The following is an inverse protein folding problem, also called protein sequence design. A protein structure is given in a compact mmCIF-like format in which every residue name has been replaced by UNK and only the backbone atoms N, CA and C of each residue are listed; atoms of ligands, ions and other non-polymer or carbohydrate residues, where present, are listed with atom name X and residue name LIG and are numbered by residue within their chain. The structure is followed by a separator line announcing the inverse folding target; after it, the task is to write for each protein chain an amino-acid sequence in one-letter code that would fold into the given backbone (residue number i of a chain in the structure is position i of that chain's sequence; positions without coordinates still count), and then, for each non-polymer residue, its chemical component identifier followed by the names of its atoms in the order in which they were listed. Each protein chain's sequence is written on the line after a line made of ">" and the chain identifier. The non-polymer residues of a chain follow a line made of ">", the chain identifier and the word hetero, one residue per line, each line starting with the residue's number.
data_IF_634351764580
#
_entry.id   IF_634351764580
#
_cell.length_a   1.000
_cell.length_b   1.000
_cell.length_c   1.000
_cell.angle_alpha   90.00
_cell.angle_beta   90.00
_cell.angle_gamma   90.00
#
_symmetry.space_group_name_H-M   'P 1'
#
loop_
_entity.id
_entity.type
_entity.pdbx_description
1 polymer ?
#
# COMPACT_ATOMS: atom_id res chain seq x y z
N UNK A 1 34.22 -10.83 17.20
CA UNK A 1 33.33 -10.29 17.79
C UNK A 1 31.88 -10.66 17.09
N UNK A 2 30.86 -11.59 17.29
CA UNK A 2 29.96 -12.17 16.44
C UNK A 2 28.75 -10.91 16.52
N UNK A 3 28.26 -10.34 15.11
CA UNK A 3 26.98 -9.49 15.42
C UNK A 3 26.18 -10.57 16.04
N UNK A 4 25.75 -10.01 16.61
CA UNK A 4 24.27 -10.63 17.40
C UNK A 4 23.19 -9.90 16.40
N UNK A 5 22.67 -11.05 15.52
CA UNK A 5 21.47 -10.63 13.79
C UNK A 5 20.46 -10.10 14.95
N UNK A 6 20.38 -8.85 15.01
CA UNK A 6 18.87 -8.37 15.39
C UNK A 6 17.90 -9.08 15.52
N UNK A 7 16.98 -9.52 15.92
CA UNK A 7 15.62 -10.58 15.43
C UNK A 7 15.03 -9.33 14.70
N UNK A 8 14.23 -9.73 13.37
CA UNK A 8 13.61 -9.07 12.74
C UNK A 8 11.99 -9.55 13.34
N UNK A 9 11.11 -8.79 13.81
CA UNK A 9 10.04 -9.21 14.57
C UNK A 9 8.68 -8.53 13.45
N UNK A 10 8.45 -9.41 13.06
CA UNK A 10 7.09 -8.71 12.34
C UNK A 10 5.72 -8.93 13.21
N UNK A 11 5.09 -7.83 12.79
CA UNK A 11 3.49 -7.61 13.80
C UNK A 11 2.63 -6.59 13.00
N UNK A 12 1.30 -6.67 13.50
CA UNK A 12 0.42 -6.06 12.83
C UNK A 12 0.64 -4.30 13.56
N UNK A 13 0.50 -3.71 12.51
CA UNK A 13 0.39 -2.35 12.26
C UNK A 13 -0.35 -1.35 13.69
N UNK A 14 0.06 -0.52 13.98
CA UNK A 14 -0.86 0.10 14.76
C UNK A 14 -1.09 2.03 14.26
N UNK A 15 -1.92 2.66 14.76
CA UNK A 15 -1.94 4.05 14.73
C UNK A 15 -0.90 4.92 15.19
N UNK A 16 -0.14 4.61 15.42
CA UNK A 16 1.40 4.70 16.27
C UNK A 16 2.90 4.43 15.59
N UNK A 17 2.06 3.24 14.57
CA UNK A 17 3.42 3.25 13.49
C UNK A 17 3.30 4.13 12.38
N UNK A 18 2.33 5.23 12.21
CA UNK A 18 1.77 5.77 10.86
C UNK A 18 3.20 6.63 10.56
N UNK A 19 3.72 7.55 11.85
CA UNK A 19 5.07 8.24 11.34
C UNK A 19 6.26 7.33 11.26
N UNK A 20 5.82 6.07 11.76
CA UNK A 20 7.36 5.22 11.25
C UNK A 20 7.44 4.83 9.92
N UNK A 21 6.10 4.38 9.31
CA UNK A 21 5.80 3.89 8.03
C UNK A 21 5.99 5.26 7.10
N UNK A 22 5.54 6.04 7.58
CA UNK A 22 5.89 7.67 6.25
C UNK A 22 7.60 7.74 6.61
N UNK A 23 8.54 7.72 7.45
CA UNK A 23 9.42 8.13 7.14
C UNK A 23 10.15 6.92 6.23
N UNK A 24 10.02 5.69 6.62
CA UNK A 24 10.36 4.40 5.78
C UNK A 24 10.01 4.65 4.36
N UNK A 25 8.59 5.00 3.85
CA UNK A 25 8.39 5.50 2.33
C UNK A 25 9.12 6.57 1.74
N UNK A 26 9.23 7.93 2.91
CA UNK A 26 9.60 9.06 2.17
C UNK A 26 11.05 8.86 1.78
N UNK A 27 11.71 7.95 2.32
CA UNK A 27 13.02 7.49 1.67
C UNK A 27 13.52 6.15 0.61
N UNK A 28 11.93 5.84 0.05
CA UNK A 28 11.85 4.77 -0.83
C UNK A 28 11.06 5.69 -1.96
N UNK A 29 10.00 6.21 -1.89
CA UNK A 29 9.52 6.62 -2.71
C UNK A 29 9.94 7.80 -3.27
N UNK A 30 11.39 7.92 -3.63
CA UNK A 30 11.74 9.70 -4.00
C UNK A 30 11.27 9.34 -5.05
N UNK A 31 11.65 10.74 -5.80
CA UNK A 31 11.16 11.43 -7.39
C UNK A 31 11.12 10.31 -8.13
N UNK A 32 11.95 9.20 -8.26
CA UNK A 32 12.24 8.27 -9.48
C UNK A 32 11.06 7.34 -9.88
N UNK A 33 9.64 7.46 -9.01
CA UNK A 33 8.59 6.75 -9.68
C UNK A 33 7.61 8.25 -10.53
N UNK A 34 7.65 8.42 -11.73
CA UNK A 34 6.68 9.41 -12.51
C UNK A 34 5.45 9.65 -11.20
N UNK A 35 4.58 8.70 -11.48
CA UNK A 35 3.48 8.28 -10.85
C UNK A 35 2.89 9.41 -9.80
N UNK A 36 3.85 9.19 -8.48
CA UNK A 36 4.19 10.15 -6.95
C UNK A 36 4.14 11.44 -7.41
N UNK A 37 5.36 11.87 -8.63
CA UNK A 37 5.67 12.88 -8.90
C UNK A 37 3.99 13.76 -9.57
N UNK A 38 2.82 13.36 -9.99
CA UNK A 38 1.66 13.21 -10.73
C UNK A 38 0.92 13.61 -9.62
N UNK A 39 0.90 12.71 -8.48
CA UNK A 39 0.25 12.62 -7.59
C UNK A 39 0.50 13.22 -6.37
N UNK A 40 1.29 13.64 -5.57
CA UNK A 40 1.91 14.28 -4.69
C UNK A 40 2.31 15.74 -4.96
N UNK A 41 1.92 17.02 -3.64
CA UNK A 41 2.04 17.94 -4.16
C UNK A 41 3.42 18.26 -3.83
N UNK A 42 3.86 19.94 -4.16
CA UNK A 42 5.15 19.89 -4.86
C UNK A 42 5.83 20.25 -3.11
N UNK A 43 7.08 19.71 -2.46
CA UNK A 43 7.44 20.55 -1.26
C UNK A 43 7.54 18.88 -0.54
N UNK A 44 8.71 18.66 0.41
CA UNK A 44 9.23 17.69 1.00
C UNK A 44 7.97 17.29 2.24
N UNK A 45 7.67 18.69 3.01
CA UNK A 45 6.72 18.49 4.00
C UNK A 45 5.48 18.08 3.54
N UNK A 46 5.01 18.83 2.53
CA UNK A 46 3.58 18.80 2.12
C UNK A 46 3.34 16.92 1.74
N UNK A 47 4.56 16.45 1.29
CA UNK A 47 4.45 14.93 0.72
C UNK A 47 4.38 14.33 1.93
N UNK A 48 5.19 14.68 3.14
CA UNK A 48 5.28 14.34 4.66
C UNK A 48 4.21 13.81 5.46
N UNK A 49 3.16 14.84 5.33
CA UNK A 49 2.16 15.25 5.50
C UNK A 49 0.75 14.28 5.12
N UNK A 50 0.51 14.27 3.62
CA UNK A 50 0.10 13.95 2.93
C UNK A 50 0.09 12.61 3.58
N UNK A 51 1.05 11.56 3.25
CA UNK A 51 1.68 10.49 3.20
C UNK A 51 0.97 9.57 4.73
N UNK A 52 1.60 10.87 5.56
CA UNK A 52 1.50 10.47 7.18
C UNK A 52 -0.70 10.53 7.28
N UNK A 53 -1.06 11.22 6.58
CA UNK A 53 -2.59 11.20 6.63
C UNK A 53 -3.03 9.59 6.00
N UNK A 54 -2.57 9.92 4.87
CA UNK A 54 -3.10 8.18 4.33
C UNK A 54 -2.71 7.21 5.17
N UNK A 55 -1.79 6.89 5.36
CA UNK A 55 -1.05 5.89 6.34
C UNK A 55 -1.81 5.90 8.00
N UNK A 56 -2.80 7.24 8.24
CA UNK A 56 -3.29 7.07 9.51
C UNK A 56 -4.78 6.89 9.37
N UNK A 57 -5.24 6.88 7.90
CA UNK A 57 -6.32 6.53 7.39
C UNK A 57 -6.58 4.93 7.27
N UNK A 58 -5.61 4.41 6.58
CA UNK A 58 -5.25 2.89 6.27
C UNK A 58 -5.24 2.54 7.79
N UNK A 59 -4.86 2.91 8.55
CA UNK A 59 -4.66 1.93 9.54
C UNK A 59 -6.13 2.05 10.68
N UNK A 60 -6.83 3.35 10.56
CA UNK A 60 -8.28 3.16 11.56
C UNK A 60 -9.22 2.82 10.66
N UNK A 61 -8.89 2.57 9.38
CA UNK A 61 -10.18 2.27 8.14
C UNK A 61 -9.73 0.03 8.77
N UNK A 62 -9.11 -0.04 9.43
CA UNK A 62 -8.68 -1.44 9.24
C UNK A 62 -7.82 -2.36 8.20
N UNK A 63 -7.32 -1.54 7.59
CA UNK A 63 -6.56 -1.71 6.64
C UNK A 63 -5.50 -3.17 6.89
N UNK A 64 -5.21 -4.06 6.30
CA UNK A 64 -4.44 -5.11 6.55
C UNK A 64 -2.94 -4.65 6.64
N UNK A 65 -2.49 -4.24 7.61
CA UNK A 65 -1.40 -3.67 7.65
C UNK A 65 0.03 -4.27 8.46
N UNK A 66 0.96 -4.78 8.43
CA UNK A 66 2.18 -5.04 9.24
C UNK A 66 3.29 -4.54 8.90
N UNK A 67 4.29 -4.41 9.75
CA UNK A 67 5.01 -3.95 10.23
C UNK A 67 6.77 -4.69 10.65
N UNK A 68 7.82 -4.50 10.10
CA UNK A 68 8.95 -5.37 10.51
C UNK A 68 9.55 -4.32 11.15
N UNK A 69 9.91 -4.47 12.05
CA UNK A 69 11.22 -3.81 13.24
C UNK A 69 12.45 -5.08 13.82
N UNK A 70 13.56 -3.96 13.84
CA UNK A 70 14.91 -4.45 14.53
C UNK A 70 15.14 -3.22 15.58
N UNK A 71 15.14 -4.00 16.74
CA UNK A 71 15.36 -2.86 17.75
C UNK A 71 14.30 -1.85 18.00
N UNK A 72 13.23 -1.98 18.09
CA UNK A 72 11.55 -0.89 17.61
C UNK A 72 12.17 0.00 16.95
N UNK A 73 12.82 0.07 16.15
CA UNK A 73 12.86 0.54 14.59
C UNK A 73 11.81 -0.46 13.51
N UNK A 74 10.71 0.49 12.97
CA UNK A 74 10.40 -0.15 11.54
C UNK A 74 11.49 -0.06 10.57
N UNK A 75 11.57 -1.26 9.94
CA UNK A 75 12.41 -1.02 8.87
C UNK A 75 11.94 -2.13 7.96
N UNK A 76 10.43 -2.09 7.57
CA UNK A 76 9.92 -2.66 6.32
C UNK A 76 8.09 -2.27 7.11
N UNK A 77 7.22 -2.75 5.90
CA UNK A 77 5.90 -2.65 5.81
C UNK A 77 5.41 -3.06 4.99
N UNK A 78 4.06 -3.18 5.10
CA UNK A 78 2.91 -3.82 3.94
C UNK A 78 1.63 -2.99 4.57
N UNK A 79 0.81 -2.58 3.75
CA UNK A 79 -0.17 -2.48 3.74
C UNK A 79 -1.62 -2.61 2.47
N UNK A 80 -2.34 -3.49 2.96
CA UNK A 80 -3.31 -4.11 2.15
C UNK A 80 -4.66 -3.78 2.59
N UNK A 81 -5.70 -3.80 1.36
CA UNK A 81 -7.37 -2.78 1.92
C UNK A 81 -8.31 -4.42 1.37
N UNK A 82 -8.93 -4.51 1.95
CA UNK A 82 -9.53 -6.09 1.39
C UNK A 82 -11.03 -4.97 1.12
N UNK A 83 -11.23 -5.70 0.10
CA UNK A 83 -12.71 -5.20 -0.98
C UNK A 83 -13.06 -6.60 -1.24
N UNK A 84 -14.64 -6.29 -0.87
CA UNK A 84 -15.43 -7.61 -0.94
C UNK A 84 -16.14 -7.71 -2.01
N UNK A 85 -16.69 -8.79 -2.42
CA UNK A 85 -17.34 -9.23 -3.92
C UNK A 85 -18.26 -8.78 -4.31
N UNK A 86 -18.63 -7.95 -3.75
CA UNK A 86 -19.83 -6.67 -4.13
C UNK A 86 -19.45 -5.09 -4.33
N UNK A 87 -18.08 -4.88 -4.44
CA UNK A 87 -17.33 -3.56 -4.42
C UNK A 87 -17.19 -3.33 -5.88
N UNK A 88 -17.73 -2.00 -6.61
CA UNK A 88 -17.04 -1.68 -7.16
C UNK A 88 -16.46 -0.51 -7.58
N UNK A 89 -15.37 -0.49 -8.17
CA UNK A 89 -14.13 0.39 -8.26
C UNK A 89 -14.95 1.80 -8.72
N UNK A 90 -14.70 2.73 -7.80
CA UNK A 90 -14.96 4.34 -8.11
C UNK A 90 -13.76 4.86 -7.96
N UNK A 91 -13.90 5.77 -8.97
CA UNK A 91 -13.13 6.87 -9.29
C UNK A 91 -13.10 8.52 -8.01
N UNK A 92 -13.86 7.96 -6.88
CA UNK A 92 -13.89 8.66 -5.94
C UNK A 92 -14.27 7.45 -4.46
N UNK A 93 -13.67 6.81 -3.69
CA UNK A 93 -14.02 6.55 -2.35
C UNK A 93 -14.50 7.42 -1.56
N UNK A 94 -15.48 6.95 -0.38
CA UNK A 94 -15.75 7.44 0.47
C UNK A 94 -14.76 7.29 1.75
N UNK A 95 -14.01 8.79 1.83
CA UNK A 95 -13.17 9.14 2.88
C UNK A 95 -13.49 9.59 4.10
N UNK A 96 -15.14 9.12 4.38
CA UNK A 96 -15.30 9.88 5.53
C UNK A 96 -15.37 8.73 6.99
N UNK A 97 -14.54 9.28 7.91
CA UNK A 97 -14.27 8.65 8.50
C UNK A 97 -15.28 8.88 10.34
N UNK A 98 -15.83 8.07 11.10
CA UNK A 98 -16.62 7.95 12.05
C UNK A 98 -16.15 9.43 12.43
N UNK A 99 -16.90 9.72 13.86
CA UNK A 99 -16.01 10.96 14.98
C UNK A 99 -14.66 10.30 15.37
N UNK A 100 -14.74 8.86 15.89
CA UNK A 100 -13.13 8.36 16.83
C UNK A 100 -12.48 8.29 15.86
N UNK A 101 -12.81 7.99 14.39
CA UNK A 101 -11.50 7.87 13.72
C UNK A 101 -11.29 9.26 13.30
N UNK A 102 -11.77 10.47 13.39
CA UNK A 102 -11.41 11.98 13.05
C UNK A 102 -10.07 11.96 14.61
N UNK A 103 -10.69 11.57 15.70
CA UNK A 103 -9.72 11.90 16.42
C UNK A 103 -8.56 10.86 16.46
N UNK A 104 -8.39 9.87 15.74
CA UNK A 104 -7.64 9.07 16.10
C UNK A 104 -6.48 9.88 15.01
N UNK A 105 -6.73 9.68 13.77
CA UNK A 105 -5.72 10.55 12.81
C UNK A 105 -5.47 11.77 13.27
N UNK A 106 -5.84 12.69 13.91
CA UNK A 106 -6.04 14.07 14.48
C UNK A 106 -6.52 14.89 13.71
N UNK A 107 -7.76 14.59 12.67
CA UNK A 107 -8.12 15.35 11.90
C UNK A 107 -8.69 17.12 12.00
N UNK A 108 -8.88 17.24 13.58
CA UNK A 108 -8.72 18.60 13.61
C UNK A 108 -7.62 19.24 14.00
N UNK A 109 -6.13 18.80 13.91
CA UNK A 109 -4.94 19.09 13.75
C UNK A 109 -4.50 19.81 12.71
N UNK A 110 -5.15 19.48 11.46
CA UNK A 110 -4.78 19.98 9.51
C UNK A 110 -6.00 21.32 10.11
N UNK A 111 -4.69 22.06 8.89
CA UNK A 111 -5.56 23.14 8.60
C UNK A 111 -6.04 22.91 7.52
N UNK A 112 -7.36 23.74 7.09
CA UNK A 112 -7.83 23.60 5.62
C UNK A 112 -7.50 23.47 4.56
N UNK A 113 -6.34 24.75 4.67
CA UNK A 113 -5.37 24.07 3.11
C UNK A 113 -4.75 22.75 3.51
N UNK A 114 -4.38 22.41 4.30
CA UNK A 114 -3.36 20.81 4.54
C UNK A 114 -4.83 19.79 3.89
N UNK A 115 -5.61 20.24 4.60
CA UNK A 115 -7.17 19.40 4.43
C UNK A 115 -7.29 19.26 2.85
N UNK A 116 -7.44 20.44 2.07
CA UNK A 116 -7.82 20.36 0.76
C UNK A 116 -6.67 19.44 -0.28
N UNK A 117 -5.44 19.71 0.53
CA UNK A 117 -4.32 19.01 -0.03
C UNK A 117 -4.31 17.60 0.08
N UNK A 118 -4.12 17.02 1.01
CA UNK A 118 -4.79 15.37 1.39
C UNK A 118 -5.73 14.81 0.69
N UNK A 119 -7.20 15.71 0.84
CA UNK A 119 -8.05 15.36 -0.24
C UNK A 119 -7.87 15.14 -1.70
N UNK A 120 -7.06 16.45 -2.02
CA UNK A 120 -6.97 16.44 -3.32
C UNK A 120 -5.95 15.08 -3.77
N UNK A 121 -5.22 14.32 -3.02
CA UNK A 121 -4.15 13.31 -3.38
C UNK A 121 -4.81 12.14 -3.17
N UNK A 122 -6.06 12.01 -2.44
CA UNK A 122 -6.57 11.06 -2.07
C UNK A 122 -7.44 11.03 -3.12
N UNK A 123 -8.08 11.79 -3.67
CA UNK A 123 -9.07 11.47 -5.18
C UNK A 123 -8.35 11.10 -6.28
N UNK A 124 -7.18 11.43 -6.47
CA UNK A 124 -6.36 11.60 -7.71
C UNK A 124 -5.65 10.26 -7.51
N UNK A 125 -5.55 9.66 -5.99
CA UNK A 125 -5.25 7.94 -6.16
C UNK A 125 -6.36 7.60 -6.15
N UNK A 126 -7.45 7.24 -5.73
CA UNK A 126 -8.70 6.33 -6.07
C UNK A 126 -9.03 6.93 -7.52
N UNK A 127 -8.91 7.79 -8.15
CA UNK A 127 -9.63 7.50 -9.80
C UNK A 127 -7.96 6.53 -10.10
N UNK A 128 -6.22 6.73 -9.71
CA UNK A 128 -5.83 5.21 -10.47
C UNK A 128 -6.28 4.43 -9.86
N UNK A 129 -6.23 3.93 -8.57
CA UNK A 129 -6.66 2.86 -8.50
C UNK A 129 -7.88 2.35 -8.76
N UNK A 130 -8.70 3.05 -9.05
CA UNK A 130 -10.13 2.58 -9.63
C UNK A 130 -9.80 1.66 -11.27
N UNK A 131 -9.00 2.57 -11.80
CA UNK A 131 -8.46 1.96 -13.08
C UNK A 131 -7.49 0.99 -13.10
N UNK A 132 -6.74 0.83 -12.11
CA UNK A 132 -6.06 -0.74 -11.92
C UNK A 132 -7.29 -1.58 -11.39
N UNK A 133 -8.06 -1.34 -10.41
CA UNK A 133 -9.12 -2.46 -9.84
C UNK A 133 -10.10 -2.90 -11.12
N UNK A 134 -10.27 -2.58 -11.65
CA UNK A 134 -11.11 -2.43 -13.48
C UNK A 134 -9.93 -3.25 -13.99
N UNK A 135 -9.01 -2.73 -15.01
CA UNK A 135 -7.79 -3.79 -15.35
C UNK A 135 -7.50 -4.86 -14.68
N UNK A 136 -7.49 -5.14 -13.30
CA UNK A 136 -7.22 -6.26 -12.95
C UNK A 136 -8.08 -7.61 -12.67
N UNK A 137 -9.68 -6.70 -12.48
CA UNK A 137 -10.40 -7.83 -12.52
C UNK A 137 -11.03 -9.03 -13.60
N UNK A 138 -10.34 -8.80 -14.90
CA UNK A 138 -9.67 -9.71 -15.95
C UNK A 138 -9.15 -10.81 -15.38
N UNK A 139 -7.83 -10.71 -14.34
CA UNK A 139 -6.92 -11.53 -14.08
C UNK A 139 -7.37 -12.08 -12.27
N UNK A 140 -8.45 -11.62 -12.13
CA UNK A 140 -8.78 -11.92 -10.48
C UNK A 140 -9.93 -12.57 -10.89
N UNK A 141 -10.15 -13.89 -9.66
CA UNK A 141 -11.62 -14.83 -10.16
C UNK A 141 -12.72 -13.95 -9.75
N UNK A 142 -13.89 -14.39 -10.60
CA UNK A 142 -15.15 -13.53 -11.19
C UNK A 142 -16.08 -13.83 -9.47
N UNK A 143 -16.40 -12.91 -8.90
CA UNK A 143 -17.57 -12.91 -7.52
C UNK A 143 -16.17 -13.05 -6.46
N UNK A 144 -15.50 -13.26 -6.56
CA UNK A 144 -14.32 -13.32 -5.02
C UNK A 144 -14.46 -11.92 -4.00
N UNK A 145 -13.50 -11.33 -3.80
CA UNK A 145 -13.63 -11.02 -2.79
C UNK A 145 -11.69 -11.08 -2.87
N UNK A 146 -10.96 -9.76 -2.80
CA UNK A 146 -9.63 -9.40 -2.56
C UNK A 146 -8.95 -8.34 -1.96
N UNK A 147 -8.03 -8.74 -1.56
CA UNK A 147 -7.12 -8.01 -0.70
C UNK A 147 -6.24 -6.93 -1.83
N UNK A 148 -6.15 -5.73 -1.94
CA UNK A 148 -5.48 -5.01 -2.64
C UNK A 148 -4.05 -4.71 -1.56
N UNK A 149 -2.91 -4.67 -2.43
CA UNK A 149 -1.79 -4.56 -1.59
C UNK A 149 -1.72 -3.07 -1.98
N UNK A 150 -1.66 -2.08 -1.40
CA UNK A 150 -1.43 -0.68 -1.47
C UNK A 150 0.33 0.08 -1.25
N UNK A 151 0.69 -0.64 -0.80
CA UNK A 151 2.39 -0.37 -0.67
C UNK A 151 2.84 -1.58 0.12
N UNK A 152 3.97 -2.27 0.09
CA UNK A 152 5.19 -2.67 0.23
C UNK A 152 6.34 -1.94 0.45
N UNK A 153 7.30 -1.95 1.29
CA UNK A 153 8.55 -0.98 1.51
C UNK A 153 9.18 -1.76 2.23
N UNK A 154 10.99 -1.88 2.38
CA UNK A 154 12.21 -2.68 2.88
C UNK A 154 13.03 -1.27 2.74
N UNK A 155 13.17 -0.82 3.92
CA UNK A 155 14.52 -0.29 4.09
C UNK A 155 15.99 -0.66 3.02
N UNK A 156 16.61 0.00 2.53
CA UNK A 156 17.53 -0.57 1.85
C UNK A 156 18.52 -0.58 2.68
N UNK A 157 18.75 -0.51 3.35
CA UNK A 157 20.17 -1.30 4.42
C UNK A 157 19.20 -2.76 4.91
N UNK A 158 17.93 -2.99 4.82
CA UNK A 158 17.54 -4.14 5.38
C UNK A 158 16.78 -5.13 4.00
N UNK A 159 16.77 -4.29 2.75
CA UNK A 159 16.73 -5.20 1.55
C UNK A 159 17.11 -6.68 1.26
N UNK A 160 17.26 -7.93 0.75
CA UNK A 160 17.45 -8.98 0.41
C UNK A 160 17.76 -9.99 1.60
N UNK A 161 17.24 -9.46 2.65
CA UNK A 161 17.32 -10.11 4.08
C UNK A 161 16.20 -11.30 4.23
N UNK A 162 15.24 -10.98 3.42
CA UNK A 162 13.71 -11.99 3.61
C UNK A 162 13.02 -11.02 4.09
N UNK A 163 12.95 -10.17 4.47
CA UNK A 163 11.75 -9.34 5.13
C UNK A 163 10.40 -9.04 4.14
N UNK A 164 10.64 -8.51 3.23
CA UNK A 164 9.86 -7.93 2.00
C UNK A 164 9.02 -9.67 2.20
N UNK A 165 9.63 -10.55 2.12
CA UNK A 165 8.63 -12.27 2.16
C UNK A 165 7.83 -12.02 3.07
N UNK A 166 8.51 -12.30 4.64
CA UNK A 166 7.67 -12.60 5.79
C UNK A 166 6.61 -11.37 5.89
N UNK A 167 6.87 -10.09 5.46
CA UNK A 167 5.46 -9.45 5.46
C UNK A 167 4.44 -9.43 4.65
N UNK A 168 5.12 -9.70 3.41
CA UNK A 168 3.73 -10.25 2.21
C UNK A 168 2.73 -11.55 2.68
N UNK A 169 3.91 -12.48 3.08
CA UNK A 169 2.85 -13.93 3.64
C UNK A 169 1.99 -13.35 4.80
N UNK A 170 1.95 -12.64 5.81
CA UNK A 170 1.83 -11.88 6.74
C UNK A 170 -0.18 -11.47 6.13
N UNK A 171 0.30 -10.90 5.34
CA UNK A 171 -1.14 -10.30 3.87
C UNK A 171 -1.63 -11.36 3.52
N UNK A 172 -0.63 -11.99 2.81
CA UNK A 172 -1.83 -13.24 1.77
C UNK A 172 -2.25 -14.40 2.83
N UNK A 173 -1.56 -14.30 4.09
CA UNK A 173 -2.29 -15.53 5.03
C UNK A 173 -3.47 -14.80 5.83
N UNK A 174 -3.76 -13.69 5.83
CA UNK A 174 -5.17 -13.19 6.47
C UNK A 174 -5.83 -12.75 5.03
N UNK A 175 -5.37 -12.69 3.65
CA UNK A 175 -6.18 -12.69 2.65
C UNK A 175 -6.78 -14.18 2.45
N UNK A 176 -6.01 -15.07 2.37
CA UNK A 176 -6.66 -16.96 2.58
C UNK A 176 -7.49 -16.64 3.57
N UNK A 177 -7.43 -16.01 5.00
CA UNK A 177 -8.39 -16.49 5.87
C UNK A 177 -9.88 -15.88 5.78
N UNK A 178 -9.52 -14.93 5.06
CA UNK A 178 -10.29 -14.12 4.41
C UNK A 178 -11.40 -14.58 2.99
N UNK A 179 -10.99 -15.31 2.37
CA UNK A 179 -11.34 -16.22 0.82
C UNK A 179 -10.67 -15.18 -0.19
N UNK A 180 -9.92 -14.24 -0.16
CA UNK A 180 -9.94 -13.65 -1.09
C UNK A 180 -8.68 -13.56 -2.23
N UNK A 181 -9.39 -13.07 -2.93
CA UNK A 181 -7.52 -13.34 -4.15
C UNK A 181 -6.76 -11.82 -3.61
N UNK A 182 -5.82 -11.56 -4.09
CA UNK A 182 -4.86 -10.70 -3.38
C UNK A 182 -4.40 -10.02 -5.23
N UNK A 183 -3.85 -9.12 -5.34
CA UNK A 183 -2.99 -8.47 -6.58
C UNK A 183 -2.59 -7.15 -5.70
N UNK A 184 -1.58 -6.87 -6.46
CA UNK A 184 -0.92 -5.33 -6.49
C UNK A 184 -0.13 -5.69 -7.94
N UNK A 185 -0.20 -3.44 -8.16
CA UNK A 185 1.24 -3.55 -9.32
C UNK A 185 2.23 -3.74 -8.53
N UNK A 186 3.23 -4.21 -9.63
CA UNK A 186 4.86 -4.55 -9.69
C UNK A 186 5.40 -3.98 -10.23
N UNK A 187 6.32 -2.40 -9.19
CA UNK A 187 7.72 -2.54 -9.98
C UNK A 187 8.45 -3.34 -10.71
N UNK A 188 9.56 -2.87 -11.62
CA UNK A 188 10.35 -4.22 -11.99
C UNK A 188 11.38 -4.51 -10.79
N UNK A 189 11.49 -4.18 -10.00
CA UNK A 189 12.49 -4.11 -8.34
C UNK A 189 11.77 -4.96 -8.02
N UNK A 190 10.34 -5.26 -7.77
CA UNK A 190 9.45 -6.04 -6.60
C UNK A 190 9.03 -7.25 -7.58
N UNK A 191 8.50 -7.19 -8.90
CA UNK A 191 8.43 -8.36 -9.22
C UNK A 191 9.02 -9.71 -9.42
N UNK A 192 10.62 -9.97 -8.83
CA UNK A 192 11.30 -11.59 -8.68
C UNK A 192 10.75 -11.73 -7.23
N UNK A 193 10.49 -10.84 -6.37
CA UNK A 193 9.79 -11.36 -5.07
C UNK A 193 8.66 -11.84 -4.77
N UNK A 194 7.78 -10.99 -5.90
CA UNK A 194 6.39 -11.31 -5.70
C UNK A 194 6.37 -12.98 -6.26
N UNK A 195 6.66 -13.26 -7.66
CA UNK A 195 7.18 -14.16 -8.03
C UNK A 195 7.58 -15.60 -7.62
N UNK A 196 8.39 -14.97 -6.44
CA UNK A 196 9.46 -16.08 -5.29
C UNK A 196 7.94 -16.40 -4.78
N UNK A 197 6.73 -15.70 -4.54
CA UNK A 197 5.91 -15.56 -3.32
C UNK A 197 4.67 -16.33 -4.24
N UNK A 198 4.84 -16.84 -5.18
CA UNK A 198 3.44 -18.03 -6.14
C UNK A 198 2.91 -16.79 -6.27
N UNK A 199 3.29 -15.49 -6.46
CA UNK A 199 2.35 -14.59 -7.68
C UNK A 199 2.35 -15.32 -9.11
N UNK A 200 0.84 -14.94 -10.08
CA UNK A 200 1.10 -15.13 -11.06
C UNK A 200 1.32 -13.89 -11.71
N UNK A 201 1.92 -14.10 -13.13
CA UNK A 201 1.81 -12.67 -13.43
C UNK A 201 0.50 -12.52 -14.48
N UNK A 202 -0.12 -11.38 -14.19
CA UNK A 202 -1.27 -11.23 -15.03
C UNK A 202 -0.66 -10.12 -16.52
N UNK A 203 -1.70 -9.30 -16.79
CA UNK A 203 -1.09 -8.35 -18.15
C UNK A 203 -0.08 -6.83 -17.22
N UNK A 204 0.05 -5.90 -18.00
CA UNK A 204 0.39 -4.40 -17.43
C UNK A 204 -0.65 -3.91 -17.39
N UNK A 205 -0.80 -3.50 -15.84
CA UNK A 205 -1.58 -2.17 -15.28
C UNK A 205 -1.27 -0.77 -16.44
N UNK A 206 -1.84 0.24 -17.07
CA UNK A 206 -1.61 1.03 -17.57
C UNK A 206 -1.81 2.21 -16.57
N UNK A 207 -1.81 3.18 -15.85
CA UNK A 207 -1.69 4.27 -15.63
C UNK A 207 -1.76 5.47 -16.04
N UNK A 208 -2.75 6.47 -16.24
CA UNK A 208 -3.02 7.41 -17.09
C UNK A 208 -3.44 8.70 -16.46
N UNK A 209 -3.02 9.57 -16.27
CA UNK A 209 -4.04 10.69 -16.07
C UNK A 209 -5.06 11.18 -16.30
N UNK A 210 -5.35 12.15 -15.81
CA UNK A 210 -6.73 12.62 -16.01
C UNK A 210 -6.72 13.48 -18.08
N UNK A 211 -5.92 13.55 -18.30
CA UNK A 211 -5.70 14.38 -19.59
C UNK A 211 -6.07 12.89 -20.56
N UNK A 212 -5.61 11.43 -20.02
CA UNK A 212 -5.51 10.68 -20.86
C UNK A 212 -3.95 10.23 -21.14
N UNK A 213 -2.93 10.47 -20.74
CA UNK A 213 -1.47 10.44 -20.73
C UNK A 213 -0.51 8.94 -20.22
N UNK A 214 -0.05 8.51 -20.64
CA UNK A 214 0.43 7.07 -19.50
C UNK A 214 1.28 7.50 -19.01
N UNK A 215 1.36 7.49 -17.15
CA UNK A 215 2.39 8.03 -16.42
C UNK A 215 3.17 6.60 -16.24
N UNK A 216 2.45 5.52 -15.69
CA UNK A 216 3.04 4.79 -15.37
C UNK A 216 2.26 3.23 -16.03
N UNK A 217 3.24 2.12 -15.98
CA UNK A 217 2.97 0.59 -16.94
C UNK A 217 3.57 -0.32 -15.62
N UNK A 218 2.78 -0.87 -15.00
CA UNK A 218 3.18 -1.85 -13.61
C UNK A 218 2.97 -3.40 -14.60
N UNK A 219 3.38 -4.72 -13.64
CA UNK A 219 2.57 -5.99 -13.97
C UNK A 219 1.84 -5.91 -13.01
N UNK A 220 0.35 -6.33 -13.19
CA UNK A 220 -0.66 -7.29 -12.24
C UNK A 220 0.09 -8.51 -11.79
N UNK A 221 0.50 -8.41 -10.36
CA UNK A 221 0.82 -9.59 -9.78
C UNK A 221 -0.43 -10.16 -9.17
N UNK A 222 -0.71 -11.50 -9.25
CA UNK A 222 -1.93 -11.80 -8.38
C UNK A 222 -1.99 -13.04 -7.54
N UNK A 223 -2.52 -13.23 -6.99
CA UNK A 223 -2.54 -14.98 -6.41
C UNK A 223 -4.22 -15.27 -6.20
N UNK A 224 -4.44 -16.10 -7.20
CA UNK A 224 -5.73 -16.33 -7.21
C UNK A 224 -6.18 -17.49 -5.82
N UNK A 225 -5.48 -18.61 -6.02
CA UNK A 225 -5.85 -19.81 -5.26
C UNK A 225 -4.35 -19.77 -3.36
N UNK A 226 -4.80 -20.11 -2.65
CA UNK A 226 -4.18 -20.13 -1.64
C UNK A 226 -3.61 -21.27 -1.27
N UNK A 227 -2.77 -22.34 -1.88
CA UNK A 227 -2.20 -23.45 -1.64
C UNK A 227 -0.78 -23.45 -1.71
N UNK A 228 -0.49 -21.74 -1.65
CA UNK A 228 1.14 -21.27 -1.79
C UNK A 228 1.42 -20.59 -0.52
N UNK A 229 2.10 -21.01 0.28
CA UNK A 229 2.91 -20.83 1.68
C UNK A 229 2.70 -21.48 2.87
#
# INVERSE_FOLDING_TARGET
>A
MATTDSEVLIRRATINDAKGINSLLADSFSLSFPFYNYLLPKGQSNRELVFEYWHKEALVMNDIAYVATINGKIVGASIGRYRPASFVPSDAENHELSPEQKILVGYDDYTHEQMEMIMTFLHNFDFCYADWARQAQQYLPSGTPYVYIRGMNVSEDHQKKGIGLKLLSMVLKEAKALGAATFLEASPAGTPLYLKAGAEKGGILVTKDREGNVIMEEFCMVWRNYDLI
#
